data_IF_826590714494
#
_entry.id   IF_826590714494
#
_cell.length_a   1.000
_cell.length_b   1.000
_cell.length_c   1.000
_cell.angle_alpha   90.00
_cell.angle_beta   90.00
_cell.angle_gamma   90.00
#
_symmetry.space_group_name_H-M   'P 1'
#
loop_
_entity.id
_entity.type
_entity.pdbx_description
1 polymer ?
#
# COMPACT_ATOMS: atom_id res chain seq x y z
N UNK A 1 4.98 -14.28 -0.49
CA UNK A 1 4.86 -13.84 -2.12
C UNK A 1 3.47 -13.53 -2.65
N UNK A 2 3.40 -12.52 -2.83
CA UNK A 2 1.79 -12.45 -3.92
C UNK A 2 1.42 -12.11 -5.43
N UNK A 3 1.03 -12.74 -5.79
CA UNK A 3 0.58 -12.98 -7.14
C UNK A 3 -0.68 -12.20 -7.75
N UNK A 4 -0.01 -11.48 -8.84
CA UNK A 4 -1.21 -11.13 -9.60
C UNK A 4 -1.51 -10.83 -10.92
N UNK A 5 -0.68 -11.16 -11.44
CA UNK A 5 -0.19 -11.10 -12.99
C UNK A 5 0.49 -12.20 -13.84
N UNK A 6 0.83 -12.11 -14.85
CA UNK A 6 1.64 -13.23 -16.23
C UNK A 6 2.50 -12.07 -16.78
N UNK A 7 3.62 -12.29 -16.66
CA UNK A 7 4.66 -11.31 -18.17
C UNK A 7 4.42 -11.97 -19.27
N UNK A 8 5.52 -11.87 -20.13
CA UNK A 8 5.46 -11.97 -21.45
C UNK A 8 6.32 -13.15 -22.04
N UNK A 9 6.71 -13.78 -20.79
CA UNK A 9 7.28 -15.38 -21.13
C UNK A 9 6.39 -16.31 -20.41
N UNK A 10 4.98 -16.11 -19.76
CA UNK A 10 4.11 -16.47 -19.12
C UNK A 10 4.45 -16.98 -17.73
N UNK A 11 5.45 -16.41 -17.18
CA UNK A 11 5.81 -16.52 -15.95
C UNK A 11 5.20 -15.55 -15.27
N UNK A 12 4.48 -15.81 -13.75
CA UNK A 12 3.81 -15.40 -12.64
C UNK A 12 4.65 -14.00 -12.02
N UNK A 13 3.62 -12.85 -12.25
CA UNK A 13 4.41 -11.84 -11.66
C UNK A 13 4.47 -11.76 -10.07
N UNK A 14 5.02 -11.51 -9.01
CA UNK A 14 4.99 -11.78 -7.96
C UNK A 14 6.15 -11.08 -7.63
N UNK A 15 5.53 -10.01 -5.90
CA UNK A 15 6.22 -9.61 -5.75
C UNK A 15 5.61 -9.89 -3.62
N UNK A 16 6.65 -9.19 -2.61
CA UNK A 16 6.89 -9.50 -1.30
C UNK A 16 6.19 -8.10 -0.94
N UNK A 17 4.60 -8.29 -0.36
CA UNK A 17 4.33 -6.98 -0.08
C UNK A 17 4.38 -6.37 1.13
N UNK A 18 5.59 -7.23 1.82
CA UNK A 18 6.03 -6.20 2.89
C UNK A 18 7.64 -6.01 2.63
N UNK A 19 7.68 -5.55 1.50
CA UNK A 19 9.61 -5.40 1.30
C UNK A 19 9.91 -4.24 0.83
N UNK A 20 8.85 -3.41 -0.28
CA UNK A 20 9.01 -2.46 -0.65
C UNK A 20 8.03 -1.57 -0.91
N UNK A 21 8.03 0.25 -0.28
CA UNK A 21 6.97 1.01 -0.82
C UNK A 21 6.92 0.73 -2.31
N UNK A 22 5.13 0.96 -2.41
CA UNK A 22 4.48 0.45 -4.08
C UNK A 22 4.03 2.16 -4.40
N UNK A 23 4.02 2.38 -5.28
CA UNK A 23 3.59 3.20 -5.84
C UNK A 23 2.58 2.52 -7.52
N UNK A 24 1.50 2.87 -7.51
CA UNK A 24 0.45 1.93 -8.23
C UNK A 24 0.00 3.02 -9.30
N UNK A 25 0.30 3.52 -10.37
CA UNK A 25 -0.45 4.80 -11.34
C UNK A 25 -0.71 4.06 -12.22
N UNK A 26 -1.66 4.84 -12.97
CA UNK A 26 -2.88 4.76 -14.40
C UNK A 26 -3.78 5.39 -14.11
N UNK A 27 -3.93 5.80 -15.61
CA UNK A 27 -5.12 6.68 -16.14
C UNK A 27 -6.91 6.24 -15.80
N UNK A 28 -7.48 6.66 -16.20
CA UNK A 28 -8.51 6.33 -15.96
C UNK A 28 -8.87 5.36 -17.17
N UNK A 29 -9.44 3.62 -17.17
CA UNK A 29 -9.64 2.89 -17.60
C UNK A 29 -8.47 2.33 -18.57
N UNK A 30 -6.98 2.54 -17.70
CA UNK A 30 -6.29 1.55 -17.61
C UNK A 30 -5.85 0.37 -17.28
N UNK A 31 -7.27 0.01 -16.32
CA UNK A 31 -7.09 -1.16 -15.95
C UNK A 31 -6.82 -1.13 -14.25
N UNK A 32 -5.83 0.32 -13.92
CA UNK A 32 -5.30 0.61 -12.45
C UNK A 32 -6.31 -0.43 -11.15
N UNK A 33 -7.84 0.05 -11.22
CA UNK A 33 -8.79 -0.62 -10.37
C UNK A 33 -8.38 -2.05 -10.20
N UNK A 34 -8.83 -2.78 -11.38
CA UNK A 34 -8.62 -3.88 -11.33
C UNK A 34 -7.24 -4.71 -10.81
N UNK A 35 -6.10 -3.95 -11.07
CA UNK A 35 -4.93 -4.48 -10.71
C UNK A 35 -4.93 -4.28 -9.29
N UNK A 36 -5.33 -3.55 -9.06
CA UNK A 36 -5.06 -2.98 -7.35
C UNK A 36 -6.21 -3.93 -6.46
N UNK A 37 -7.71 -4.57 -7.13
CA UNK A 37 -8.33 -5.23 -6.89
C UNK A 37 -7.24 -6.71 -6.51
N UNK A 38 -7.12 -7.24 -7.52
CA UNK A 38 -6.37 -8.55 -7.66
C UNK A 38 -4.70 -8.28 -6.22
N UNK A 39 -4.31 -7.66 -6.53
CA UNK A 39 -3.08 -7.03 -5.83
C UNK A 39 -3.77 -6.91 -3.97
N UNK A 40 -4.72 -6.52 -3.82
CA UNK A 40 -5.21 -6.19 -2.59
C UNK A 40 -6.10 -7.60 -2.17
N UNK A 41 -6.96 -8.22 -2.96
CA UNK A 41 -7.16 -9.90 -2.89
C UNK A 41 -6.18 -10.37 -2.19
N UNK A 42 -4.96 -11.05 -2.82
CA UNK A 42 -3.99 -11.33 -2.56
C UNK A 42 -3.77 -11.27 -1.31
N UNK A 43 -3.22 -10.09 -0.93
CA UNK A 43 -2.87 -9.57 0.45
C UNK A 43 -3.96 -9.74 1.02
N UNK A 44 -5.05 -9.26 1.11
CA UNK A 44 -6.07 -9.80 1.85
C UNK A 44 -6.07 -11.54 3.03
N UNK A 45 -6.15 -12.44 1.40
CA UNK A 45 -5.58 -13.54 1.94
C UNK A 45 -3.90 -14.01 2.74
N UNK A 46 -3.32 -13.61 2.37
CA UNK A 46 -1.87 -13.84 3.14
C UNK A 46 -1.97 -13.59 4.81
N UNK A 47 -2.17 -14.52 5.52
CA UNK A 47 -2.73 -14.55 7.37
C UNK A 47 -1.99 -12.99 7.98
N UNK A 48 -0.76 -13.02 7.58
CA UNK A 48 0.35 -12.00 8.59
C UNK A 48 0.35 -10.65 7.68
N UNK A 49 -0.64 -10.51 6.77
CA UNK A 49 -0.28 -8.89 6.11
C UNK A 49 -1.55 -8.36 6.75
N UNK A 50 -1.58 -7.05 7.30
CA UNK A 50 -2.57 -6.19 7.95
C UNK A 50 -2.45 -5.19 6.97
N UNK A 51 -3.90 -5.03 5.87
CA UNK A 51 -4.61 -3.73 5.54
C UNK A 51 -4.82 -2.32 6.51
N UNK A 52 -4.38 -1.44 6.33
CA UNK A 52 -4.87 -0.16 6.80
C UNK A 52 -4.91 1.01 5.69
N UNK A 53 -5.12 2.08 5.90
CA UNK A 53 -5.15 2.80 5.13
C UNK A 53 -6.18 4.05 4.57
N UNK A 54 -6.45 5.05 4.23
CA UNK A 54 -7.46 6.10 3.70
C UNK A 54 -7.43 5.56 2.51
N UNK A 55 -9.32 6.21 2.05
CA UNK A 55 -9.93 5.29 0.84
C UNK A 55 -10.58 6.84 0.80
N UNK A 56 -10.59 7.77 0.21
CA UNK A 56 -11.13 9.13 -0.43
C UNK A 56 -13.14 8.37 -1.19
N UNK A 57 -12.77 7.56 -1.65
CA UNK A 57 -14.04 6.77 -2.88
C UNK A 57 -14.92 5.93 -1.55
N UNK A 58 -14.18 5.21 -0.70
CA UNK A 58 -14.85 4.17 0.24
C UNK A 58 -14.80 2.87 -0.85
N UNK A 59 -14.65 3.21 -1.60
CA UNK A 59 -14.80 1.56 -2.77
C UNK A 59 -13.82 0.41 -3.04
N UNK A 60 -12.51 1.20 -2.41
CA UNK A 60 -11.05 -0.11 -2.52
C UNK A 60 -11.22 -0.81 -1.10
N UNK A 61 -10.97 0.30 0.03
CA UNK A 61 -10.49 -0.37 1.14
C UNK A 61 -11.99 -0.77 2.16
N UNK A 62 -13.14 -0.04 1.86
CA UNK A 62 -14.55 -0.52 2.04
C UNK A 62 -14.56 -1.83 2.33
N UNK A 63 -14.70 -2.98 1.83
CA UNK A 63 -14.13 -4.49 2.14
C UNK A 63 -13.67 -4.55 3.30
N UNK A 64 -12.42 -4.11 3.59
CA UNK A 64 -11.71 -4.36 4.47
C UNK A 64 -12.09 -3.68 6.05
N UNK A 65 -13.17 -2.74 6.00
CA UNK A 65 -13.26 -1.55 7.05
C UNK A 65 -14.21 -2.11 7.88
N UNK A 66 -14.63 -3.39 7.78
CA UNK A 66 -15.88 -4.02 8.40
C UNK A 66 -15.27 -4.45 9.91
N UNK A 67 -15.90 -3.62 11.18
CA UNK A 67 -15.33 -3.88 12.35
C UNK A 67 -13.63 -3.43 12.40
N UNK A 68 -13.87 -2.59 11.62
CA UNK A 68 -12.31 -2.22 11.57
C UNK A 68 -11.60 -1.01 11.65
N UNK A 69 -13.06 0.21 12.41
CA UNK A 69 -12.91 1.70 11.81
C UNK A 69 -11.75 2.41 12.01
N UNK A 70 -10.72 1.79 13.13
CA UNK A 70 -9.55 2.49 13.48
C UNK A 70 -7.98 2.23 12.41
N UNK A 71 -8.45 1.31 11.71
CA UNK A 71 -7.60 0.82 10.75
C UNK A 71 -7.59 2.05 9.41
N UNK A 72 -9.13 2.21 9.11
CA UNK A 72 -9.69 2.82 7.45
C UNK A 72 -10.13 3.94 8.01
N UNK A 73 -9.54 5.11 7.18
CA UNK A 73 -10.73 6.15 7.08
C UNK A 73 -11.15 6.58 5.77
N UNK A 74 -12.73 6.30 5.63
CA UNK A 74 -13.24 6.92 4.21
C UNK A 74 -13.97 7.54 4.20
N UNK A 75 -13.79 8.08 2.82
CA UNK A 75 -14.68 9.24 2.54
C UNK A 75 -13.48 11.27 2.69
N UNK A 76 -14.24 11.92 1.85
CA UNK A 76 -13.20 13.16 2.38
C UNK A 76 -14.30 14.33 2.56
N UNK A 77 -15.34 13.84 3.57
CA UNK A 77 -16.03 15.42 4.35
C UNK A 77 -15.30 15.41 5.63
N UNK A 78 -15.13 17.03 6.34
CA UNK A 78 -14.09 17.53 6.90
C UNK A 78 -13.77 16.07 8.27
N UNK A 79 -14.83 15.49 8.42
CA UNK A 79 -14.67 14.82 9.68
C UNK A 79 -13.63 13.19 8.89
N UNK A 80 -13.92 12.95 7.96
CA UNK A 80 -13.75 12.08 7.72
C UNK A 80 -12.16 12.48 7.35
N UNK A 81 -11.77 13.76 6.82
CA UNK A 81 -10.87 14.12 7.10
C UNK A 81 -9.99 13.63 8.10
N UNK A 82 -10.36 14.52 9.46
CA UNK A 82 -9.77 14.44 10.94
C UNK A 82 -9.38 12.81 11.27
N UNK A 83 -10.65 12.38 11.07
CA UNK A 83 -9.90 11.03 10.66
C UNK A 83 -9.03 9.72 10.06
N UNK A 84 -8.67 10.32 8.47
CA UNK A 84 -7.78 10.10 8.03
C UNK A 84 -6.17 10.55 8.59
N UNK A 85 -6.11 11.66 9.06
CA UNK A 85 -5.50 12.06 10.02
C UNK A 85 -5.21 11.13 11.20
N UNK A 86 -6.28 10.78 12.43
CA UNK A 86 -6.48 9.96 12.95
C UNK A 86 -5.51 8.71 12.89
N UNK A 87 -5.94 8.28 11.52
CA UNK A 87 -5.85 6.53 11.39
C UNK A 87 -4.08 6.70 10.82
N UNK A 88 -3.92 7.68 10.08
CA UNK A 88 -2.16 7.73 9.75
C UNK A 88 -0.81 8.17 11.03
N UNK A 89 -1.68 9.11 12.09
CA UNK A 89 -1.01 8.96 13.01
C UNK A 89 -1.18 7.41 13.86
N UNK A 90 -1.98 6.92 14.00
CA UNK A 90 -2.27 5.27 14.67
C UNK A 90 -1.23 4.54 14.12
N UNK A 91 -0.67 4.53 12.64
CA UNK A 91 0.27 3.67 12.04
C UNK A 91 1.41 4.31 12.56
N UNK A 92 1.82 6.05 12.20
CA UNK A 92 2.85 6.48 12.99
C UNK A 92 3.33 6.01 14.37
N UNK A 93 2.61 5.91 15.11
CA UNK A 93 2.55 5.55 16.21
C UNK A 93 3.41 4.07 16.54
N UNK A 94 2.36 3.05 15.67
CA UNK A 94 3.19 1.53 15.88
C UNK A 94 3.89 1.45 15.42
N UNK A 95 4.75 2.42 14.14
CA UNK A 95 5.76 2.59 13.43
C UNK A 95 7.27 2.42 14.49
N UNK A 96 6.69 3.56 15.61
CA UNK A 96 7.93 4.16 16.53
C UNK A 96 7.84 3.22 17.71
N UNK A 97 6.75 2.73 17.88
CA UNK A 97 6.74 1.39 18.47
C UNK A 97 7.39 0.46 18.74
N UNK A 98 7.23 -0.19 17.67
CA UNK A 98 8.23 -1.02 17.01
C UNK A 98 9.60 -0.22 16.50
N UNK A 99 10.09 0.37 16.42
CA UNK A 99 11.68 1.12 15.99
C UNK A 99 12.12 1.29 16.88
N UNK A 100 11.15 1.97 18.16
CA UNK A 100 11.75 1.62 19.75
C UNK A 100 12.28 0.06 20.33
N UNK A 101 11.68 -1.06 19.96
CA UNK A 101 11.71 -2.32 20.47
C UNK A 101 13.08 -3.16 19.87
N UNK A 102 13.34 -2.43 18.29
CA UNK A 102 14.32 -2.35 17.85
C UNK A 102 15.94 -2.12 18.18
N UNK A 103 15.79 -1.01 18.85
CA UNK A 103 16.95 -0.44 19.62
C UNK A 103 17.39 -1.35 20.77
N UNK A 104 16.58 -1.65 21.35
CA UNK A 104 16.51 -2.32 22.87
C UNK A 104 16.93 -3.63 21.85
N UNK A 105 17.09 -4.36 21.29
CA UNK A 105 17.04 -5.56 20.81
C UNK A 105 18.32 -5.52 20.13
N UNK A 106 19.03 -4.31 19.68
CA UNK A 106 20.06 -4.42 18.98
C UNK A 106 20.00 -4.42 17.48
N UNK A 107 18.74 -4.40 16.52
CA UNK A 107 18.33 -4.83 15.38
C UNK A 107 18.40 -3.95 14.22
N UNK A 108 18.16 -3.40 13.39
CA UNK A 108 17.43 -2.63 12.42
C UNK A 108 16.98 -2.55 11.50
N UNK A 109 15.97 -3.72 11.74
CA UNK A 109 14.53 -3.93 10.79
C UNK A 109 13.72 -5.43 11.70
N UNK A 110 12.92 -5.04 11.93
CA UNK A 110 11.79 -6.25 11.95
C UNK A 110 12.10 -7.67 10.84
N UNK A 111 13.15 -8.64 11.30
CA UNK A 111 13.21 -9.68 10.37
C UNK A 111 12.25 -10.22 9.94
N UNK A 112 12.38 -11.04 8.73
CA UNK A 112 11.07 -11.66 7.72
C UNK A 112 10.60 -12.59 8.56
N UNK A 113 11.05 -13.81 9.31
CA UNK A 113 10.26 -14.78 10.01
C UNK A 113 9.72 -14.34 10.91
N UNK A 114 10.02 -12.95 12.20
CA UNK A 114 9.08 -12.44 13.05
C UNK A 114 7.69 -11.90 12.39
N UNK A 115 7.85 -10.40 11.64
CA UNK A 115 7.06 -10.16 11.13
C UNK A 115 5.69 -11.06 10.26
N UNK A 116 5.89 -12.21 9.95
CA UNK A 116 5.51 -13.15 9.04
C UNK A 116 4.14 -14.24 9.90
N UNK A 117 4.98 -13.89 11.81
CA UNK A 117 3.84 -14.27 12.50
C UNK A 117 2.47 -13.51 12.23
N UNK A 118 1.29 -14.04 11.90
CA UNK A 118 0.13 -13.05 11.83
C UNK A 118 -0.05 -12.37 13.41
N UNK A 119 0.50 -12.48 14.73
CA UNK A 119 0.35 -12.41 15.86
C UNK A 119 1.10 -10.32 15.53
N UNK A 120 2.48 -10.24 14.98
CA UNK A 120 2.82 -9.48 15.06
C UNK A 120 2.44 -8.81 13.56
N UNK A 121 2.58 -9.32 12.54
CA UNK A 121 2.09 -9.09 11.01
C UNK A 121 2.99 -7.96 10.06
N UNK A 122 3.02 -8.01 9.26
CA UNK A 122 2.94 -6.49 8.53
C UNK A 122 1.97 -6.01 7.89
N UNK A 123 2.46 -4.55 8.08
CA UNK A 123 1.46 -3.41 8.10
C UNK A 123 1.49 -3.02 6.51
N UNK A 124 0.32 -3.17 5.16
CA UNK A 124 0.27 -2.38 4.27
C UNK A 124 -0.66 -1.38 3.91
N UNK A 125 -0.07 -0.15 4.11
CA UNK A 125 -0.51 1.30 4.58
C UNK A 125 -0.86 1.54 2.92
N UNK A 126 -2.20 1.28 2.70
CA UNK A 126 -3.03 1.64 0.94
C UNK A 126 -3.35 2.99 1.22
N UNK A 127 -2.88 3.63 0.22
CA UNK A 127 -3.29 5.26 0.17
C UNK A 127 -3.93 5.29 -1.41
N UNK A 128 -5.49 4.89 -1.36
CA UNK A 128 -5.91 5.22 -2.02
C UNK A 128 -6.87 6.44 -3.24
N UNK A 129 -6.07 6.96 -3.90
CA UNK A 129 -6.45 8.20 -4.67
C UNK A 129 -5.46 9.58 -3.36
N UNK A 130 -4.34 9.36 -3.61
CA UNK A 130 -3.72 10.15 -2.18
C UNK A 130 -3.65 11.79 -3.00
N UNK A 131 -3.53 11.57 -4.22
CA UNK A 131 -3.77 13.09 -4.82
C UNK A 131 -4.95 13.97 -4.23
N UNK A 132 -5.88 13.40 -4.60
CA UNK A 132 -7.45 13.49 -4.02
C UNK A 132 -7.92 13.49 -2.87
N UNK A 133 -7.14 12.69 -2.12
CA UNK A 133 -7.00 12.62 -0.03
C UNK A 133 -5.94 14.42 -0.06
N UNK A 134 -5.05 14.42 -0.45
CA UNK A 134 -4.56 15.78 -0.22
C UNK A 134 -5.26 16.98 -1.03
N UNK A 135 -6.07 16.78 -2.22
CA UNK A 135 -6.73 17.90 -2.54
C UNK A 135 -8.37 18.61 -2.20
N UNK A 136 -8.26 17.62 -0.91
CA UNK A 136 -10.00 17.67 -0.46
C UNK A 136 -9.19 18.15 0.90
N UNK A 137 -8.22 17.96 1.35
CA UNK A 137 -7.73 18.67 2.64
C UNK A 137 -7.18 19.63 2.64
N UNK A 138 -7.82 20.58 3.71
CA UNK A 138 -6.96 22.22 4.02
C UNK A 138 -5.82 22.50 3.94
N UNK A 139 -4.85 23.31 3.81
CA UNK A 139 -3.60 23.36 3.92
C UNK A 139 -2.88 23.01 5.26
N UNK A 140 -3.20 22.74 6.20
CA UNK A 140 -2.52 22.27 7.65
C UNK A 140 -2.52 20.75 7.71
N UNK A 141 -3.95 20.55 6.93
CA UNK A 141 -4.52 18.92 7.47
C UNK A 141 -3.34 18.24 6.44
N UNK A 142 -3.58 19.04 5.37
CA UNK A 142 -2.37 18.87 3.97
C UNK A 142 -0.81 18.60 3.89
N UNK A 143 -0.58 19.42 4.94
CA UNK A 143 1.13 19.47 5.47
C UNK A 143 1.08 18.18 6.30
N UNK A 144 0.03 17.97 7.34
CA UNK A 144 0.18 16.85 8.19
C UNK A 144 0.05 15.55 7.83
N UNK A 145 -0.61 15.37 6.73
CA UNK A 145 -0.78 14.24 5.66
C UNK A 145 0.71 13.79 5.14
N UNK A 146 0.92 14.71 4.59
CA UNK A 146 2.56 14.51 3.74
C UNK A 146 3.64 14.25 4.68
N UNK A 147 3.74 15.34 6.03
CA UNK A 147 4.75 14.79 7.27
C UNK A 147 4.65 13.06 7.57
N UNK A 148 3.54 12.65 7.57
CA UNK A 148 2.88 11.36 8.20
C UNK A 148 3.62 10.51 7.63
N UNK A 149 3.06 10.30 5.95
CA UNK A 149 3.20 9.77 5.10
C UNK A 149 4.88 9.63 4.61
N UNK A 150 5.64 10.96 4.55
CA UNK A 150 6.74 10.88 4.36
C UNK A 150 7.57 10.00 5.29
N UNK A 151 7.29 10.58 6.47
CA UNK A 151 8.25 9.50 7.69
C UNK A 151 7.80 7.62 8.00
N UNK A 152 6.59 7.51 7.10
CA UNK A 152 6.80 6.24 6.98
C UNK A 152 7.18 6.03 5.94
N UNK A 153 7.27 6.77 4.81
CA UNK A 153 8.26 6.10 3.41
C UNK A 153 9.36 5.64 3.34
N UNK A 154 10.18 7.04 5.18
CA UNK A 154 11.63 6.79 5.12
C UNK A 154 11.91 5.51 6.32
N UNK A 155 11.32 5.59 6.92
CA UNK A 155 11.63 4.44 8.57
C UNK A 155 10.66 3.36 8.68
N UNK A 156 9.47 2.88 7.83
CA UNK A 156 8.72 2.00 7.71
C UNK A 156 9.10 0.53 7.27
N UNK A 157 9.82 0.93 6.41
CA UNK A 157 10.62 -0.78 6.15
C UNK A 157 11.19 -1.16 7.50
N UNK A 158 11.82 -0.36 8.48
CA UNK A 158 12.54 -1.21 9.31
C UNK A 158 11.75 -2.15 10.56
N UNK A 159 9.98 -1.06 10.47
CA UNK A 159 8.80 -1.77 11.05
C UNK A 159 8.05 -2.42 10.56
N UNK A 160 8.61 -3.39 9.29
CA UNK A 160 7.74 -3.80 8.62
C UNK A 160 6.22 -3.46 8.29
N UNK A 161 6.34 -1.77 8.13
CA UNK A 161 4.95 -0.88 7.44
C UNK A 161 5.40 -0.41 6.28
N UNK A 162 4.62 -0.84 4.81
CA UNK A 162 5.10 -0.39 4.01
C UNK A 162 3.73 0.49 3.15
N UNK A 163 3.73 1.22 2.79
CA UNK A 163 2.51 2.42 2.05
C UNK A 163 2.93 1.61 0.41
N UNK A 164 1.29 1.50 0.15
CA UNK A 164 1.20 1.34 -1.18
C UNK A 164 0.32 2.61 -1.54
N UNK A 165 0.78 3.59 -2.63
CA UNK A 165 -0.03 4.53 -2.62
C UNK A 165 -0.96 4.59 -4.14
N UNK A 166 -1.81 4.67 -4.26
CA UNK A 166 -2.55 4.53 -5.75
C UNK A 166 -3.27 5.79 -6.43
N UNK A 167 -2.89 6.14 -7.48
CA UNK A 167 -2.67 7.50 -7.92
C UNK A 167 -3.19 7.36 -9.80
N UNK A 168 -3.91 8.40 -10.07
CA UNK A 168 -3.94 8.75 -11.50
C UNK A 168 -3.13 8.83 -12.33
N UNK A 169 -2.56 9.89 -11.78
CA UNK A 169 -1.63 10.82 -12.15
C UNK A 169 -0.20 11.53 -11.44
N UNK A 170 0.74 10.87 -11.44
CA UNK A 170 1.81 10.89 -10.62
C UNK A 170 2.16 12.46 -11.21
N UNK A 171 2.27 12.94 -10.41
CA UNK A 171 2.80 14.20 -10.12
C UNK A 171 4.09 15.05 -8.75
N UNK A 172 4.63 15.13 -9.52
CA UNK A 172 5.91 15.67 -8.34
C UNK A 172 5.21 16.23 -6.88
N UNK A 173 4.50 17.01 -7.16
CA UNK A 173 3.85 17.64 -5.68
C UNK A 173 3.17 16.89 -4.98
N UNK A 174 2.32 15.60 -5.55
CA UNK A 174 2.29 14.29 -4.74
C UNK A 174 2.86 13.30 -4.22
N UNK A 175 3.85 12.78 -4.66
CA UNK A 175 5.01 12.55 -4.43
C UNK A 175 6.72 12.51 -4.03
N UNK A 176 5.72 13.30 -2.91
CA UNK A 176 7.68 14.07 -2.39
C UNK A 176 8.67 13.50 -1.90
N UNK A 177 8.04 12.32 -2.03
CA UNK A 177 9.63 11.33 -1.19
C UNK A 177 9.71 10.39 -2.26
N UNK A 178 9.25 10.61 -3.29
CA UNK A 178 8.93 9.40 -4.94
C UNK A 178 10.18 8.45 -4.51
N UNK A 179 11.63 8.81 -4.63
CA UNK A 179 12.97 8.45 -4.10
C UNK A 179 13.13 7.01 -3.57
N UNK A 180 12.04 7.02 -2.36
CA UNK A 180 11.52 6.07 -1.41
C UNK A 180 10.70 4.84 -1.64
N UNK A 181 9.85 5.07 -3.12
CA UNK A 181 9.08 4.17 -3.96
C UNK A 181 9.87 3.52 -4.60
N UNK A 182 10.53 2.06 -3.98
CA UNK A 182 11.35 0.93 -4.73
C UNK A 182 10.88 0.42 -5.34
N UNK A 183 9.17 0.10 -5.51
CA UNK A 183 8.47 -0.34 -6.73
C UNK A 183 7.85 0.64 -7.03
N UNK A 184 7.28 0.09 -8.55
CA UNK A 184 6.29 1.08 -9.57
C UNK A 184 5.65 -0.12 -10.10
N UNK A 185 4.31 0.08 -10.07
CA UNK A 185 3.29 -0.56 -10.94
C UNK A 185 2.69 0.20 -11.90
N UNK A 186 3.37 0.84 -13.26
CA UNK A 186 2.51 1.24 -13.88
C UNK A 186 1.93 0.88 -15.15
N UNK A 187 0.59 1.07 -15.13
CA UNK A 187 -0.26 0.98 -16.26
C UNK A 187 -0.50 1.78 -17.24
N UNK A 188 -1.03 2.11 -18.04
CA UNK A 188 -1.19 3.19 -19.02
C UNK A 188 -1.44 4.44 -18.90
N UNK A 189 -0.20 4.97 -18.57
CA UNK A 189 -0.42 6.87 -18.68
C UNK A 189 -1.06 7.66 -19.34
N UNK A 190 -1.03 8.96 -19.63
CA UNK A 190 -1.47 10.16 -20.42
C UNK A 190 -0.51 10.73 -21.28
N UNK A 191 0.66 10.31 -20.68
CA UNK A 191 2.10 11.32 -21.27
C UNK A 191 3.61 10.63 -21.25
N UNK A 192 4.43 10.83 -21.95
CA UNK A 192 5.87 10.14 -21.40
C UNK A 192 6.65 10.85 -20.20
N UNK A 193 6.41 11.71 -19.97
CA UNK A 193 6.73 12.74 -18.82
C UNK A 193 6.36 11.67 -17.30
N UNK A 194 4.66 11.13 -17.38
CA UNK A 194 4.36 10.32 -16.19
C UNK A 194 5.39 9.03 -15.82
N UNK A 195 5.49 8.57 -17.30
CA UNK A 195 6.58 7.01 -17.40
C UNK A 195 7.76 7.65 -16.88
N UNK A 196 8.44 8.22 -17.44
CA UNK A 196 9.90 8.72 -17.10
C UNK A 196 9.91 9.21 -15.69
N UNK A 197 8.95 9.96 -15.09
CA UNK A 197 8.87 10.21 -13.81
C UNK A 197 8.77 8.70 -12.44
N UNK A 198 8.07 7.24 -13.32
CA UNK A 198 7.66 6.32 -12.36
C UNK A 198 9.08 5.34 -12.37
N UNK A 199 9.35 5.47 -13.77
CA UNK A 199 9.94 4.19 -14.59
C UNK A 199 11.49 5.13 -15.11
N UNK A 200 12.26 5.62 -14.75
CA UNK A 200 13.30 6.71 -14.89
C UNK A 200 14.57 6.26 -15.86
N UNK A 201 14.42 4.90 -16.07
CA UNK A 201 15.19 4.02 -17.20
C UNK A 201 14.48 3.45 -17.92
N UNK A 202 13.17 3.75 -18.60
CA UNK A 202 12.62 3.13 -19.62
C UNK A 202 13.31 3.46 -20.95
N UNK A 203 13.36 2.94 -21.86
CA UNK A 203 13.55 3.64 -23.57
C UNK A 203 12.51 4.11 -24.07
N UNK A 204 12.64 5.08 -25.00
CA UNK A 204 11.97 5.36 -25.77
C UNK A 204 10.48 4.08 -26.09
N UNK A 205 10.64 3.29 -26.66
CA UNK A 205 10.31 2.02 -26.65
C UNK A 205 9.33 1.73 -25.94
N UNK A 206 9.80 1.81 -25.10
CA UNK A 206 8.98 1.41 -23.85
C UNK A 206 8.42 1.84 -22.90
N UNK A 207 8.78 3.40 -23.42
CA UNK A 207 7.45 4.58 -23.01
C UNK A 207 6.16 4.10 -24.18
N UNK A 208 6.59 4.40 -25.35
CA UNK A 208 5.79 4.45 -26.27
C UNK A 208 4.34 3.25 -25.73
N UNK A 209 5.38 1.83 -25.85
CA UNK A 209 4.16 0.67 -25.18
C UNK A 209 3.66 0.98 -24.45
N UNK A 210 4.20 1.54 -23.18
CA UNK A 210 3.20 1.66 -22.07
C UNK A 210 2.04 3.06 -22.56
N UNK A 211 2.15 3.52 -22.46
CA UNK A 211 1.33 4.88 -23.68
C UNK A 211 0.33 4.06 -24.15
N UNK A 212 0.51 3.16 -24.96
CA UNK A 212 -0.52 2.45 -25.98
C UNK A 212 -1.25 1.29 -25.59
N UNK A 213 -0.68 1.05 -24.27
CA UNK A 213 -0.96 -0.19 -23.88
C UNK A 213 -2.57 -0.33 -23.40
N UNK A 214 -3.03 -1.81 -23.90
CA UNK A 214 -4.55 -2.14 -23.61
C UNK A 214 -5.04 -1.90 -21.53
N UNK A 215 -5.52 -1.56 -21.79
CA UNK A 215 -6.34 -2.27 -20.23
C UNK A 215 -5.59 -3.14 -19.36
N UNK A 216 -5.31 -3.80 -18.59
CA UNK A 216 -4.69 -4.28 -17.45
C UNK A 216 -4.03 -4.66 -17.97
N UNK A 217 -2.86 -3.88 -18.64
CA UNK A 217 -0.85 -4.15 -18.80
C UNK A 217 -0.33 -3.01 -18.34
N UNK A 218 0.97 -2.87 -17.89
CA UNK A 218 1.81 -2.21 -17.67
C UNK A 218 3.24 -3.00 -17.53
N UNK A 219 4.13 -1.78 -16.71
CA UNK A 219 5.22 -2.45 -16.24
C UNK A 219 5.38 -2.17 -14.66
N UNK A 220 6.25 -3.56 -13.89
CA UNK A 220 6.40 -3.91 -12.97
C UNK A 220 7.58 -3.18 -12.72
N UNK A 221 8.44 -2.21 -12.10
CA UNK A 221 9.68 -1.73 -11.33
C UNK A 221 9.87 -2.06 -10.05
N UNK A 222 11.15 -3.49 -9.47
CA UNK A 222 11.69 -3.38 -8.45
C UNK A 222 12.97 -2.78 -8.52
N UNK A 223 13.49 -2.52 -7.05
CA UNK A 223 14.78 -1.85 -6.77
C UNK A 223 15.68 -3.43 -7.30
N UNK A 224 16.71 -2.79 -8.06
CA UNK A 224 17.62 -4.44 -8.47
C UNK A 224 17.28 -4.94 -8.89
N UNK A 225 16.39 -4.79 -9.80
CA UNK A 225 15.58 -6.69 -10.51
C UNK A 225 15.01 -5.50 -12.27
N UNK A 226 15.00 -6.27 -13.34
CA UNK A 226 14.63 -6.42 -14.54
C UNK A 226 13.27 -5.49 -14.21
N UNK A 227 13.02 -4.84 -15.41
CA UNK A 227 11.63 -3.98 -15.51
C UNK A 227 11.17 -5.03 -16.28
N UNK A 228 9.93 -5.77 -16.05
CA UNK A 228 8.73 -6.64 -16.54
C UNK A 228 7.01 -6.11 -17.23
N UNK A 229 6.91 -6.36 -18.31
CA UNK A 229 6.13 -6.38 -18.79
C UNK A 229 5.23 -6.97 -18.72
N UNK A 230 3.71 -6.78 -17.93
CA UNK A 230 2.72 -7.76 -17.87
C UNK A 230 1.58 -8.01 -17.98
N UNK A 231 0.58 -8.20 -17.67
CA UNK A 231 -0.92 -8.44 -18.13
C UNK A 231 -1.31 -8.83 -16.31
N UNK A 232 -2.44 -7.83 -15.82
CA UNK A 232 -2.87 -8.27 -14.03
C UNK A 232 -3.85 -9.66 -14.80
N UNK A 233 -3.87 -10.20 -13.89
CA UNK A 233 -5.01 -11.14 -13.59
C UNK A 233 -6.47 -10.37 -13.57
N UNK A 234 -7.76 -10.68 -14.31
CA UNK A 234 -8.73 -9.68 -13.72
C UNK A 234 -9.46 -10.48 -12.99
N UNK A 235 -10.30 -9.33 -12.08
CA UNK A 235 -11.11 -9.85 -11.19
C UNK A 235 -12.18 -8.55 -11.44
N UNK A 236 -13.19 -9.39 -10.95
CA UNK A 236 -14.40 -8.45 -10.99
C UNK A 236 -14.64 -7.63 -9.12
N UNK A 237 -15.05 -6.52 -9.00
CA UNK A 237 -15.32 -5.69 -8.17
C UNK A 237 -16.33 -6.82 -6.82
N UNK A 238 -16.72 -7.59 -7.89
CA UNK A 238 -18.06 -8.18 -6.67
C UNK A 238 -16.25 -9.65 -6.08
N UNK A 239 -15.93 -10.25 -7.01
CA UNK A 239 -15.31 -11.53 -6.03
C UNK A 239 -14.00 -10.77 -5.49
N UNK A 240 -13.35 -9.41 -5.61
CA UNK A 240 -12.94 -8.54 -5.03
C UNK A 240 -13.55 -8.23 -3.72
N UNK A 241 -14.17 -8.21 -3.64
CA UNK A 241 -15.01 -7.38 -2.20
C UNK A 241 -15.81 -8.75 -1.14
N UNK A 242 -16.21 -9.25 -1.84
CA UNK A 242 -16.17 -11.57 -1.22
C UNK A 242 -14.83 -11.46 -0.44
N UNK A 243 -14.04 -11.72 -1.35
CA UNK A 243 -12.46 -12.62 -1.05
C UNK A 243 -12.28 -11.36 0.14
N UNK A 244 -11.83 -10.16 0.02
CA UNK A 244 -11.29 -9.33 1.07
C UNK A 244 -12.46 -9.13 2.67
N UNK A 245 -13.30 -8.96 1.79
CA UNK A 245 -14.60 -9.10 3.54
C UNK A 245 -13.96 -10.09 3.84
N UNK A 246 -14.21 -11.35 3.73
CA UNK A 246 -13.58 -12.97 4.32
C UNK A 246 -12.68 -13.04 4.91
N UNK A 247 -11.68 -12.77 4.07
CA UNK A 247 -10.20 -12.57 4.66
C UNK A 247 -9.63 -11.68 5.81
N UNK A 248 -10.59 -10.39 5.80
CA UNK A 248 -10.66 -9.50 6.77
C UNK A 248 -11.07 -9.64 8.02
N UNK A 249 -12.28 -10.69 7.87
CA UNK A 249 -12.91 -10.38 8.94
C UNK A 249 -12.50 -11.84 10.15
N UNK A 250 -11.50 -12.92 9.72
CA UNK A 250 -10.40 -13.60 9.64
C UNK A 250 -9.47 -12.69 10.89
N UNK A 251 -8.82 -11.66 10.48
CA UNK A 251 -7.75 -10.63 11.19
C UNK A 251 -8.65 -9.88 12.20
N UNK A 252 -7.63 -9.92 12.64
CA UNK A 252 -7.47 -8.97 14.51
C UNK A 252 -7.41 -7.88 13.67
N UNK A 253 -8.37 -6.51 14.09
CA UNK A 253 -7.77 -5.05 14.18
C UNK A 253 -6.44 -4.73 14.51
N UNK A 254 -5.90 -4.07 13.88
CA UNK A 254 -4.62 -3.43 14.25
C UNK A 254 -4.31 -2.32 14.90
N UNK A 255 -5.25 -1.57 15.23
CA UNK A 255 -5.31 -0.66 16.21
C UNK A 255 -6.84 -0.97 16.94
N UNK A 256 -7.02 -1.71 18.53
CA UNK A 256 -8.06 -1.92 18.87
C UNK A 256 -8.84 -0.86 19.95
N UNK A 257 -9.99 -0.72 19.77
CA UNK A 257 -10.72 0.54 20.35
C UNK A 257 -10.00 0.46 21.79
N UNK A 258 -9.99 1.92 22.10
CA UNK A 258 -9.76 1.85 23.51
C UNK A 258 -10.79 1.28 24.52
N UNK A 259 -10.68 0.49 25.55
CA UNK A 259 -11.63 -0.23 26.43
C UNK A 259 -11.96 -1.78 25.86
N UNK A 260 -10.97 -1.77 25.43
CA UNK A 260 -11.24 -3.86 24.88
C UNK A 260 -10.54 -4.15 25.42
N UNK A 261 -10.83 -4.85 26.25
CA UNK A 261 -9.58 -6.07 27.28
C UNK A 261 -8.37 -6.66 26.57
N UNK A 262 -7.59 -6.98 27.23
CA UNK A 262 -6.33 -7.55 26.18
C UNK A 262 -6.16 -8.48 25.85
N UNK A 263 -5.73 -8.48 24.65
CA UNK A 263 -4.72 -9.22 23.76
C UNK A 263 -3.84 -8.23 23.01
N UNK A 264 -2.66 -7.21 23.23
CA UNK A 264 -2.24 -6.35 22.54
C UNK A 264 -1.24 -7.13 21.67
N UNK A 265 -1.46 -6.82 20.10
CA UNK A 265 -0.40 -7.40 19.40
C UNK A 265 0.78 -6.60 19.19
N UNK A 266 0.82 -5.68 20.09
CA UNK A 266 2.24 -4.91 20.54
C UNK A 266 2.90 -5.54 21.15
N UNK A 267 2.71 -6.47 22.06
CA UNK A 267 3.57 -7.09 23.16
C UNK A 267 4.54 -8.19 22.50
N UNK A 268 4.02 -8.88 21.28
CA UNK A 268 4.50 -10.19 20.62
C UNK A 268 5.53 -10.33 20.31
N UNK A 269 6.57 -8.72 20.07
CA UNK A 269 7.88 -8.85 19.12
C UNK A 269 8.84 -9.09 20.11
N UNK A 270 8.52 -9.14 21.59
CA UNK A 270 9.71 -9.93 22.18
C UNK A 270 9.93 -11.23 22.65
N UNK A 271 8.30 -12.21 22.20
CA UNK A 271 8.40 -13.53 22.59
C UNK A 271 8.91 -14.62 21.22
N UNK A 272 9.17 -13.86 20.19
CA UNK A 272 9.48 -14.27 18.26
C UNK A 272 10.63 -14.12 18.19
N UNK A 273 11.46 -13.01 18.90
CA UNK A 273 12.75 -12.91 18.64
C UNK A 273 14.05 -13.61 19.32
N UNK A 274 13.46 -13.83 20.52
CA UNK A 274 14.29 -14.89 21.26
C UNK A 274 14.42 -16.11 20.39
#
# INVERSE_FOLDING_TARGET
MIEFGTDENGYRVRFHPAKLHTVLAGRTRSGKSVTAYRILAECAEVPWVRLVGCDPTGILLGPASAGKPDDFALGTSPKALEHAIAVLKNIEQLMDQRISKLMELGIDQIPEHVYTDPRVGAVVVVLEEYAGLLAAADKKAGEEIRRIVGRILREGSKAATHVMSILQRPEAAVLHDRAQYARAIVMAVENADSVKMLLPMTSPEEVERLVSSKPGRGYLMEAGEPLRYFRADYVTYEAYAAIVREASARKQPVFPRQGADSSDPRQHLEEVTN
#
